data_IF_841205551512
#
_entry.id   IF_841205551512
#
_cell.length_a   1.000
_cell.length_b   1.000
_cell.length_c   1.000
_cell.angle_alpha   90.00
_cell.angle_beta   90.00
_cell.angle_gamma   90.00
#
_symmetry.space_group_name_H-M   'P 1'
#
loop_
_entity.id
_entity.type
_entity.pdbx_description
1 polymer ?
#
# COMPACT_ATOMS: atom_id res chain seq x y z
N UNK A 1 -45.30 29.19 -63.34
CA UNK A 1 -44.45 29.37 -61.86
C UNK A 1 -43.15 30.20 -62.06
N UNK A 2 -43.00 31.17 -61.92
CA UNK A 2 -41.66 31.72 -62.20
C UNK A 2 -40.98 31.76 -60.93
N UNK A 3 -39.76 31.16 -60.81
CA UNK A 3 -38.17 31.47 -60.25
C UNK A 3 -37.63 33.22 -59.70
N UNK A 4 -38.10 32.83 -58.72
CA UNK A 4 -37.56 34.17 -57.77
C UNK A 4 -36.45 33.75 -57.10
N UNK A 5 -35.45 34.49 -57.95
CA UNK A 5 -33.84 34.55 -57.64
C UNK A 5 -33.44 35.43 -56.86
N UNK A 6 -33.73 35.52 -55.25
CA UNK A 6 -32.94 36.52 -54.30
C UNK A 6 -32.17 36.74 -54.34
N UNK A 7 -31.26 37.46 -54.95
CA UNK A 7 -29.29 37.73 -54.62
C UNK A 7 -29.41 38.04 -53.06
N UNK A 8 -28.49 37.03 -52.09
CA UNK A 8 -28.22 37.51 -51.15
C UNK A 8 -26.67 38.15 -50.88
N UNK A 9 -26.39 39.28 -50.69
CA UNK A 9 -25.47 40.42 -50.99
C UNK A 9 -24.38 39.15 -49.68
N UNK A 10 -23.04 38.56 -49.98
CA UNK A 10 -21.90 38.05 -49.70
C UNK A 10 -20.95 38.95 -48.80
N UNK A 11 -21.02 39.42 -47.62
CA UNK A 11 -20.61 40.51 -46.95
C UNK A 11 -19.18 39.61 -46.65
N UNK A 12 -18.16 39.94 -47.03
CA UNK A 12 -16.93 39.99 -46.81
C UNK A 12 -16.39 39.94 -45.28
N UNK A 13 -16.37 38.53 -44.36
CA UNK A 13 -16.44 38.10 -43.33
C UNK A 13 -14.86 38.59 -42.98
N UNK A 14 -14.15 39.48 -42.22
CA UNK A 14 -12.67 39.05 -42.22
C UNK A 14 -12.35 38.00 -41.27
N UNK A 15 -11.17 37.52 -41.96
CA UNK A 15 -10.36 36.02 -41.04
C UNK A 15 -10.71 36.19 -39.94
N UNK A 16 -10.78 34.91 -39.23
CA UNK A 16 -10.69 35.09 -37.72
C UNK A 16 -9.17 35.12 -37.46
N UNK A 17 -9.35 35.98 -36.68
CA UNK A 17 -8.12 36.08 -35.70
C UNK A 17 -7.49 35.13 -35.10
N UNK A 18 -6.48 34.75 -35.54
CA UNK A 18 -5.84 33.56 -34.75
C UNK A 18 -5.73 33.87 -32.95
N UNK A 19 -6.13 32.71 -32.18
CA UNK A 19 -5.59 33.09 -30.90
C UNK A 19 -4.79 33.64 -29.94
N UNK A 20 -3.95 34.53 -29.22
CA UNK A 20 -3.30 35.24 -28.64
C UNK A 20 -2.57 34.12 -28.36
N UNK A 21 -1.20 33.87 -28.65
CA UNK A 21 -0.13 32.77 -28.44
C UNK A 21 0.05 32.83 -26.69
N UNK A 22 -0.31 31.47 -26.15
CA UNK A 22 -0.34 31.84 -24.84
C UNK A 22 1.11 32.52 -24.39
N UNK A 23 1.03 33.44 -23.53
CA UNK A 23 1.67 33.87 -22.56
C UNK A 23 3.25 32.87 -22.49
N UNK A 24 4.53 33.40 -22.60
CA UNK A 24 5.59 32.37 -22.28
C UNK A 24 5.95 32.84 -20.72
N UNK A 25 5.19 31.43 -19.92
CA UNK A 25 5.69 31.42 -18.64
C UNK A 25 7.27 31.51 -18.91
N UNK A 26 7.86 32.74 -18.49
CA UNK A 26 9.52 32.44 -18.20
C UNK A 26 9.51 31.72 -16.90
N UNK A 27 10.28 31.25 -16.76
CA UNK A 27 10.36 29.97 -15.11
C UNK A 27 11.69 31.04 -14.90
N UNK A 28 10.50 32.09 -14.12
CA UNK A 28 11.03 32.64 -12.79
C UNK A 28 10.76 31.82 -11.43
N UNK A 29 11.86 30.64 -11.06
CA UNK A 29 11.48 30.56 -9.66
C UNK A 29 11.41 31.28 -8.50
N UNK A 30 10.81 31.29 -7.51
CA UNK A 30 11.17 31.82 -6.28
C UNK A 30 12.22 31.17 -5.45
N UNK A 31 13.06 31.42 -5.07
CA UNK A 31 14.06 30.86 -4.59
C UNK A 31 13.26 30.04 -3.40
N UNK A 32 14.08 29.00 -3.26
CA UNK A 32 13.64 27.75 -2.39
C UNK A 32 14.26 28.33 -1.24
N UNK A 33 14.43 28.97 -0.61
CA UNK A 33 14.56 29.24 0.88
C UNK A 33 14.03 27.92 1.45
N UNK A 34 14.23 27.07 1.82
CA UNK A 34 13.69 25.55 3.10
C UNK A 34 13.94 26.32 4.32
N UNK A 35 12.50 26.76 4.60
CA UNK A 35 11.60 27.68 5.24
C UNK A 35 11.91 26.67 6.56
N UNK A 36 12.64 26.27 7.89
CA UNK A 36 12.63 25.57 8.92
C UNK A 36 11.60 25.60 9.58
N UNK A 37 10.97 24.46 9.76
CA UNK A 37 10.33 24.44 11.36
C UNK A 37 10.11 25.75 12.00
N UNK A 38 9.51 27.01 12.18
CA UNK A 38 10.02 27.82 13.26
C UNK A 38 9.95 26.94 14.40
N UNK A 39 11.32 27.74 15.20
CA UNK A 39 12.05 26.85 16.17
C UNK A 39 11.14 26.79 17.33
N UNK A 40 9.93 27.40 17.90
CA UNK A 40 9.18 27.02 18.72
C UNK A 40 8.03 26.24 18.66
N UNK A 41 8.05 25.14 16.84
CA UNK A 41 7.38 24.12 16.88
C UNK A 41 7.81 22.66 17.43
N UNK A 42 9.26 23.22 17.05
CA UNK A 42 9.94 21.90 16.82
C UNK A 42 10.40 21.77 19.37
N UNK A 43 10.45 22.86 19.85
CA UNK A 43 10.62 23.27 20.98
C UNK A 43 9.65 22.54 21.52
N UNK A 44 8.38 22.94 21.30
CA UNK A 44 6.96 22.27 21.82
C UNK A 44 7.12 21.03 21.93
N UNK A 45 6.99 20.53 20.34
CA UNK A 45 7.15 18.73 20.15
C UNK A 45 8.01 17.67 20.93
N UNK A 46 9.47 18.43 20.75
CA UNK A 46 10.39 18.18 21.96
C UNK A 46 9.86 18.24 24.25
N UNK A 47 9.48 19.13 23.79
CA UNK A 47 8.89 19.51 25.24
C UNK A 47 7.71 18.48 25.22
N UNK A 48 7.07 18.11 24.43
CA UNK A 48 5.60 16.87 24.79
C UNK A 48 6.27 15.67 24.68
N UNK A 49 7.36 15.42 23.91
CA UNK A 49 8.27 14.19 23.86
C UNK A 49 8.48 13.92 25.66
N UNK A 50 9.35 14.76 26.36
CA UNK A 50 9.69 14.68 27.40
C UNK A 50 8.95 14.85 28.47
N UNK A 51 7.81 15.48 28.18
CA UNK A 51 6.70 15.45 29.73
C UNK A 51 5.73 14.01 29.28
N UNK A 52 5.95 13.16 28.18
CA UNK A 52 4.96 11.97 28.28
C UNK A 52 6.02 11.32 28.69
N UNK A 53 7.34 11.53 28.92
CA UNK A 53 8.98 10.27 29.03
C UNK A 53 9.36 9.38 27.97
N UNK A 54 8.47 10.03 26.71
CA UNK A 54 8.96 9.23 25.50
C UNK A 54 11.15 9.88 25.50
N UNK A 55 11.04 8.31 24.51
CA UNK A 55 12.34 8.33 24.32
C UNK A 55 12.22 8.66 22.66
N UNK A 56 12.84 9.69 21.82
CA UNK A 56 13.11 9.36 20.41
C UNK A 56 14.06 8.59 19.66
N UNK A 57 13.46 6.63 19.72
CA UNK A 57 14.72 5.93 19.19
C UNK A 57 14.88 6.41 18.00
N UNK A 58 16.41 5.61 17.82
CA UNK A 58 16.86 5.91 16.06
C UNK A 58 16.11 5.43 15.09
N UNK A 59 16.06 6.27 14.33
CA UNK A 59 14.94 5.44 12.86
C UNK A 59 15.77 4.57 12.80
N UNK A 60 15.34 3.64 12.82
CA UNK A 60 15.81 2.45 12.33
C UNK A 60 15.23 2.89 10.79
N UNK A 61 16.22 2.60 9.54
CA UNK A 61 15.55 3.09 8.02
C UNK A 61 14.31 2.04 8.22
N UNK A 62 13.42 3.16 7.07
CA UNK A 62 11.82 2.30 6.80
C UNK A 62 12.29 0.90 6.17
N UNK A 63 13.43 0.56 5.23
CA UNK A 63 13.45 -0.39 4.46
C UNK A 63 13.55 -1.79 5.83
N UNK A 64 14.56 -1.25 6.95
CA UNK A 64 14.59 -2.27 8.18
C UNK A 64 12.84 -2.66 8.75
N UNK A 65 12.45 -1.31 9.09
CA UNK A 65 11.30 -1.58 9.51
C UNK A 65 10.44 -2.66 8.61
N UNK A 66 10.33 -2.21 7.03
CA UNK A 66 9.49 -3.24 6.69
C UNK A 66 10.42 -4.97 5.88
N UNK A 67 11.22 -4.95 6.15
CA UNK A 67 11.87 -6.36 6.46
C UNK A 67 11.54 -7.20 7.83
N UNK A 68 11.57 -5.98 8.63
CA UNK A 68 11.14 -6.93 10.32
C UNK A 68 9.48 -7.02 9.72
N UNK A 69 8.77 -6.60 9.75
CA UNK A 69 7.42 -6.44 9.23
C UNK A 69 6.90 -7.70 8.10
N UNK A 70 7.53 -7.95 7.00
CA UNK A 70 7.57 -8.85 6.07
C UNK A 70 8.13 -10.25 6.37
N UNK A 71 9.27 -10.15 7.20
CA UNK A 71 9.63 -11.70 8.03
C UNK A 71 9.11 -12.02 8.98
N UNK A 72 8.49 -11.40 9.59
CA UNK A 72 7.81 -11.67 10.97
C UNK A 72 5.96 -12.41 10.08
N UNK A 73 5.62 -11.52 9.26
CA UNK A 73 4.72 -12.27 8.54
C UNK A 73 4.99 -13.35 7.31
N UNK A 74 6.63 -13.69 7.25
CA UNK A 74 6.50 -14.80 6.81
C UNK A 74 6.58 -15.91 7.72
N UNK A 75 7.09 -15.70 8.85
CA UNK A 75 6.68 -16.87 10.00
C UNK A 75 5.78 -17.52 10.41
N UNK A 76 4.98 -16.04 10.61
CA UNK A 76 3.57 -16.64 10.63
C UNK A 76 2.91 -17.29 9.66
N UNK A 77 3.25 -16.98 8.33
CA UNK A 77 2.64 -18.01 7.19
C UNK A 77 3.35 -19.39 7.16
N UNK A 78 4.35 -19.55 7.51
CA UNK A 78 5.27 -20.70 7.63
C UNK A 78 4.04 -21.71 8.95
N UNK A 79 4.22 -21.31 10.04
CA UNK A 79 3.34 -21.62 11.13
C UNK A 79 2.28 -21.90 10.71
N UNK A 80 1.31 -21.61 10.30
CA UNK A 80 -0.08 -22.23 9.35
C UNK A 80 -0.12 -23.14 8.62
N UNK A 81 1.71 -23.04 7.37
CA UNK A 81 1.83 -24.00 6.85
C UNK A 81 2.86 -25.04 7.04
N UNK A 82 2.91 -25.50 8.56
CA UNK A 82 4.06 -26.21 9.05
C UNK A 82 4.54 -27.65 8.20
N UNK A 83 3.06 -28.22 8.21
CA UNK A 83 3.48 -29.56 7.92
C UNK A 83 3.67 -29.89 6.31
N UNK A 84 3.76 -28.47 5.75
CA UNK A 84 4.22 -28.90 4.02
C UNK A 84 5.40 -27.93 4.02
N UNK A 85 5.84 -27.34 5.28
CA UNK A 85 7.17 -26.69 4.70
C UNK A 85 8.18 -27.11 6.11
N UNK A 86 8.29 -28.06 6.33
CA UNK A 86 8.98 -28.67 7.70
C UNK A 86 10.44 -27.27 7.66
N UNK A 87 11.16 -28.12 6.37
CA UNK A 87 12.48 -27.63 6.45
C UNK A 87 13.01 -26.07 6.36
N UNK A 88 11.93 -25.09 6.18
CA UNK A 88 12.09 -23.90 5.89
C UNK A 88 11.92 -23.02 7.08
N UNK A 89 11.83 -23.60 8.34
CA UNK A 89 11.76 -23.14 9.56
C UNK A 89 12.95 -22.22 10.32
N UNK A 90 14.36 -22.59 10.05
CA UNK A 90 15.46 -22.47 10.63
C UNK A 90 15.75 -21.01 9.64
N UNK A 91 15.56 -21.24 8.42
CA UNK A 91 15.95 -20.43 7.76
C UNK A 91 15.24 -18.84 7.59
N UNK A 92 13.62 -19.16 7.73
CA UNK A 92 12.88 -18.28 8.33
C UNK A 92 13.32 -17.50 9.41
N UNK A 93 13.09 -18.25 10.52
CA UNK A 93 13.73 -17.91 12.12
C UNK A 93 14.48 -16.61 11.73
N UNK A 94 15.86 -17.25 10.87
CA UNK A 94 17.27 -16.38 11.10
C UNK A 94 17.10 -15.37 9.82
N UNK A 95 16.34 -15.57 8.73
CA UNK A 95 15.75 -14.38 8.17
C UNK A 95 15.30 -13.11 8.74
N UNK A 96 14.41 -13.67 10.03
CA UNK A 96 13.40 -12.58 10.74
C UNK A 96 14.46 -11.81 11.98
N UNK A 97 15.68 -12.61 12.56
CA UNK A 97 16.29 -12.00 13.40
C UNK A 97 17.25 -11.32 12.26
N UNK A 98 18.11 -11.42 10.89
CA UNK A 98 18.59 -10.64 10.13
C UNK A 98 17.99 -9.08 9.98
N UNK A 99 16.40 -9.39 9.38
CA UNK A 99 15.72 -7.98 9.81
C UNK A 99 15.72 -7.55 10.61
N UNK A 100 15.76 -7.85 11.80
CA UNK A 100 15.91 -7.07 12.93
C UNK A 100 15.48 -7.65 14.09
N UNK A 101 14.65 -8.47 14.16
CA UNK A 101 13.91 -9.28 15.42
C UNK A 101 14.59 -9.91 16.10
N UNK A 102 15.35 -8.85 17.16
CA UNK A 102 16.14 -9.43 17.95
C UNK A 102 15.78 -10.20 19.30
N UNK A 103 14.24 -10.41 19.50
CA UNK A 103 13.44 -10.66 20.58
C UNK A 103 13.22 -12.46 20.31
N UNK A 104 13.98 -13.42 21.17
CA UNK A 104 13.15 -15.15 20.81
C UNK A 104 12.07 -15.08 21.62
N UNK A 105 11.13 -14.02 22.59
CA UNK A 105 10.09 -13.93 22.62
C UNK A 105 8.98 -13.75 21.55
N UNK A 106 9.36 -12.58 20.60
CA UNK A 106 8.52 -12.35 19.08
C UNK A 106 8.85 -13.02 18.59
N UNK A 107 9.95 -13.97 18.34
CA UNK A 107 9.97 -15.08 17.17
C UNK A 107 9.31 -16.12 17.82
N UNK A 108 9.31 -17.18 18.82
CA UNK A 108 8.91 -17.90 19.33
C UNK A 108 7.07 -18.07 18.92
N UNK A 109 6.50 -16.34 19.53
CA UNK A 109 5.08 -16.22 19.23
C UNK A 109 4.81 -16.07 17.55
N UNK A 110 5.50 -15.59 16.98
CA UNK A 110 5.35 -15.19 15.39
C UNK A 110 5.18 -16.59 14.64
N UNK A 111 6.45 -17.52 15.04
CA UNK A 111 6.13 -19.02 14.26
C UNK A 111 5.60 -20.15 15.67
N UNK A 112 4.99 -19.67 16.41
CA UNK A 112 4.43 -20.39 16.90
C UNK A 112 4.94 -21.35 17.83
N UNK A 113 5.96 -21.73 18.09
CA UNK A 113 7.26 -22.64 18.30
C UNK A 113 7.88 -22.45 19.93
N UNK A 114 8.25 -23.29 20.80
CA UNK A 114 8.84 -23.36 21.94
C UNK A 114 10.21 -22.09 22.13
N UNK A 115 10.77 -21.35 22.60
CA UNK A 115 11.73 -20.46 22.64
C UNK A 115 13.00 -21.36 22.32
N UNK A 116 13.07 -22.65 23.08
CA UNK A 116 14.19 -23.85 23.04
C UNK A 116 14.29 -23.87 21.36
N UNK A 117 13.09 -24.11 20.80
CA UNK A 117 12.85 -24.36 19.26
C UNK A 117 14.07 -23.17 18.72
N UNK A 118 13.11 -21.99 18.84
CA UNK A 118 14.10 -20.74 18.32
C UNK A 118 15.67 -20.85 18.36
N UNK A 119 15.91 -21.12 19.48
CA UNK A 119 17.42 -21.22 19.92
C UNK A 119 17.80 -22.45 19.22
N UNK A 120 17.40 -23.20 19.11
CA UNK A 120 18.25 -24.22 17.98
C UNK A 120 18.18 -23.92 16.60
N UNK A 121 17.09 -23.52 16.28
CA UNK A 121 17.31 -23.13 14.35
C UNK A 121 17.90 -21.61 14.55
N UNK A 122 18.16 -20.87 15.50
CA UNK A 122 19.15 -19.85 15.15
C UNK A 122 20.33 -20.60 14.69
N UNK A 123 20.90 -21.24 16.31
CA UNK A 123 22.00 -21.69 16.50
C UNK A 123 22.13 -23.15 14.76
N UNK A 124 21.37 -23.67 14.57
CA UNK A 124 21.60 -24.51 13.45
C UNK A 124 22.00 -23.28 11.89
N UNK A 125 22.01 -22.35 11.72
CA UNK A 125 22.01 -21.16 11.10
C UNK A 125 23.54 -20.21 11.88
N UNK A 126 24.00 -20.67 12.66
CA UNK A 126 25.33 -19.91 13.22
C UNK A 126 25.05 -18.61 13.50
N UNK A 127 23.46 -18.59 14.07
CA UNK A 127 23.63 -17.02 15.08
C UNK A 127 23.05 -17.66 16.62
N UNK A 128 23.98 -17.13 17.16
CA UNK A 128 23.89 -17.51 19.09
C UNK A 128 23.18 -16.17 19.14
N UNK A 129 22.28 -16.51 19.68
CA UNK A 129 21.23 -15.34 20.30
C UNK A 129 21.52 -14.63 21.23
N UNK A 130 22.36 -15.81 21.96
CA UNK A 130 22.90 -14.86 23.21
C UNK A 130 23.89 -14.07 23.71
N UNK A 131 25.12 -13.67 22.56
CA UNK A 131 25.42 -13.19 22.07
C UNK A 131 24.92 -11.77 21.74
N UNK A 132 24.59 -10.81 22.60
CA UNK A 132 24.35 -9.39 22.16
C UNK A 132 25.67 -8.85 21.70
N UNK A 133 26.89 -9.44 22.24
CA UNK A 133 27.48 -8.33 21.86
C UNK A 133 28.11 -8.61 20.28
N UNK A 134 27.67 -9.83 19.94
CA UNK A 134 28.13 -10.22 17.95
C UNK A 134 27.87 -9.03 17.60
N UNK A 135 28.68 -8.36 16.45
CA UNK A 135 28.20 -7.86 15.78
C UNK A 135 27.54 -8.21 14.96
N UNK A 136 26.48 -7.50 14.67
CA UNK A 136 25.43 -8.32 13.35
C UNK A 136 26.02 -8.69 12.15
N UNK A 137 26.02 -9.94 12.24
CA UNK A 137 26.80 -11.08 11.08
C UNK A 137 25.97 -9.93 9.66
N UNK A 138 27.09 -9.50 8.33
CA UNK A 138 26.16 -9.24 7.35
C UNK A 138 25.46 -9.94 6.98
N UNK A 139 24.03 -9.37 7.29
CA UNK A 139 22.39 -10.17 6.13
C UNK A 139 22.98 -11.32 5.14
N UNK A 140 23.06 -12.09 5.08
CA UNK A 140 23.45 -13.27 3.79
C UNK A 140 22.41 -12.14 3.07
N UNK A 141 23.09 -12.37 1.76
CA UNK A 141 22.59 -11.71 0.54
C UNK A 141 22.21 -12.56 0.45
N UNK A 142 20.66 -12.87 0.17
CA UNK A 142 19.61 -13.95 -0.32
C UNK A 142 19.60 -13.92 -1.39
N UNK A 143 19.79 -14.61 -2.44
CA UNK A 143 19.59 -14.52 -3.69
C UNK A 143 18.43 -14.05 -4.40
N UNK A 144 18.64 -13.02 -5.10
CA UNK A 144 17.23 -12.12 -6.46
C UNK A 144 16.38 -13.27 -7.13
N UNK A 145 15.31 -12.98 -6.12
CA UNK A 145 14.25 -13.94 -7.26
C UNK A 145 14.20 -13.73 -8.62
N UNK A 146 15.17 -15.11 -9.09
CA UNK A 146 15.24 -15.24 -10.89
C UNK A 146 13.79 -14.90 -11.36
N UNK A 147 13.98 -13.89 -12.37
CA UNK A 147 12.87 -14.19 -13.43
C UNK A 147 11.96 -15.28 -13.87
N UNK A 148 12.98 -16.16 -14.44
CA UNK A 148 12.71 -17.70 -14.81
C UNK A 148 11.88 -18.34 -13.47
N UNK A 149 12.19 -18.44 -12.46
CA UNK A 149 11.59 -19.20 -11.31
C UNK A 149 10.38 -17.93 -11.05
N UNK A 150 10.14 -17.02 -11.00
CA UNK A 150 8.91 -15.97 -11.07
C UNK A 150 7.65 -16.49 -12.38
N UNK A 151 8.03 -16.82 -13.48
CA UNK A 151 7.60 -16.76 -14.38
C UNK A 151 7.30 -18.61 -14.25
N UNK A 152 8.08 -19.15 -14.18
CA UNK A 152 7.49 -20.93 -13.90
C UNK A 152 6.23 -21.05 -12.61
N UNK A 153 6.33 -20.30 -11.84
CA UNK A 153 5.09 -20.33 -10.87
C UNK A 153 3.87 -19.35 -11.51
N UNK A 154 4.26 -18.68 -12.16
CA UNK A 154 3.02 -17.75 -12.44
C UNK A 154 2.43 -18.42 -14.01
N UNK A 155 3.16 -19.53 -14.63
CA UNK A 155 3.03 -20.46 -15.57
C UNK A 155 1.67 -22.07 -14.88
N UNK A 156 2.69 -22.19 -13.55
CA UNK A 156 1.63 -22.76 -12.69
C UNK A 156 0.47 -22.48 -12.05
N UNK A 157 0.44 -21.46 -11.53
CA UNK A 157 -0.97 -20.69 -11.21
C UNK A 157 -2.03 -20.39 -12.35
N UNK A 158 -1.36 -19.90 -13.44
CA UNK A 158 -2.49 -19.83 -14.73
C UNK A 158 -2.65 -21.14 -15.05
N UNK A 159 -2.32 -22.45 -15.12
CA UNK A 159 -2.77 -23.69 -15.17
C UNK A 159 -3.88 -24.35 -14.45
N UNK A 160 -4.26 -23.72 -13.15
CA UNK A 160 -5.10 -23.93 -12.28
C UNK A 160 -6.17 -22.94 -12.91
N UNK A 161 -5.93 -21.73 -12.34
CA UNK A 161 -6.73 -20.87 -12.51
C UNK A 161 -7.60 -20.46 -13.80
N UNK A 162 -6.91 -20.67 -15.12
CA UNK A 162 -7.47 -20.70 -16.15
C UNK A 162 -8.93 -21.45 -16.57
N UNK A 163 -9.37 -22.54 -16.16
CA UNK A 163 -10.42 -23.39 -16.04
C UNK A 163 -11.30 -22.45 -15.46
N UNK A 164 -11.26 -21.94 -14.26
CA UNK A 164 -11.88 -21.63 -13.81
C UNK A 164 -12.62 -20.26 -14.13
N UNK A 165 -11.93 -19.54 -14.78
CA UNK A 165 -12.07 -18.25 -15.63
C UNK A 165 -13.17 -18.72 -17.40
N UNK A 166 -12.93 -19.45 -17.19
CA UNK A 166 -13.40 -20.18 -18.88
C UNK A 166 -15.12 -20.47 -18.68
N UNK A 167 -15.79 -19.98 -17.03
CA UNK A 167 -17.12 -20.37 -16.91
C UNK A 167 -17.58 -19.61 -17.57
N UNK A 168 -19.08 -19.22 -17.16
CA UNK A 168 -20.03 -17.99 -17.70
C UNK A 168 -20.30 -16.96 -16.65
N UNK A 169 -19.74 -16.89 -16.10
CA UNK A 169 -19.50 -15.58 -15.02
C UNK A 169 -18.31 -16.44 -13.99
N UNK A 170 -16.95 -16.00 -14.31
CA UNK A 170 -16.22 -16.25 -13.04
C UNK A 170 -16.48 -15.54 -11.57
N UNK A 171 -16.10 -16.46 -10.10
CA UNK A 171 -16.35 -16.04 -9.23
C UNK A 171 -15.41 -15.46 -8.85
N UNK A 172 -15.17 -14.21 -7.86
CA UNK A 172 -14.64 -13.18 -7.30
C UNK A 172 -13.30 -13.82 -7.21
N UNK A 173 -13.58 -15.19 -6.35
CA UNK A 173 -11.68 -15.71 -6.22
C UNK A 173 -10.83 -15.98 -7.24
N UNK A 174 -11.85 -16.83 -8.35
CA UNK A 174 -11.06 -17.06 -9.67
C UNK A 174 -10.34 -15.67 -10.55
N UNK A 175 -11.46 -14.37 -10.20
CA UNK A 175 -10.99 -13.15 -10.99
C UNK A 175 -9.94 -12.49 -10.43
N UNK A 176 -9.80 -12.71 -8.54
CA UNK A 176 -8.44 -12.14 -8.08
C UNK A 176 -7.70 -13.47 -8.20
N UNK A 177 -7.65 -15.16 -7.73
CA UNK A 177 -6.51 -15.51 -8.62
C UNK A 177 -5.64 -15.53 -10.14
N UNK A 178 -6.79 -14.77 -10.93
CA UNK A 178 -6.48 -14.41 -12.50
C UNK A 178 -5.47 -13.09 -12.75
N UNK A 179 -5.83 -12.17 -11.31
CA UNK A 179 -5.04 -10.95 -11.60
C UNK A 179 -3.97 -11.22 -10.55
N UNK A 180 -3.91 -11.74 -10.01
CA UNK A 180 -2.58 -12.24 -9.52
C UNK A 180 -1.82 -12.68 -10.31
N UNK A 181 -2.30 -13.97 -10.58
CA UNK A 181 -1.53 -14.69 -11.81
C UNK A 181 -1.03 -13.59 -12.63
N UNK A 182 -1.45 -12.83 -13.34
CA UNK A 182 -1.44 -11.65 -14.59
C UNK A 182 -0.70 -10.50 -13.74
N UNK A 183 -0.24 -10.07 -12.94
CA UNK A 183 1.01 -9.63 -11.80
C UNK A 183 2.07 -10.12 -11.49
N UNK A 184 2.01 -12.26 -11.55
CA UNK A 184 3.21 -13.35 -11.23
C UNK A 184 3.92 -12.43 -12.75
N UNK A 185 3.55 -12.65 -13.84
CA UNK A 185 3.55 -12.65 -15.26
C UNK A 185 4.27 -11.26 -15.02
N UNK A 186 4.02 -10.11 -15.01
CA UNK A 186 4.78 -8.47 -14.53
C UNK A 186 5.54 -8.60 -13.95
N UNK A 187 6.09 -9.00 -12.93
CA UNK A 187 7.00 -9.33 -11.89
C UNK A 187 8.10 -10.05 -13.02
N UNK A 188 7.75 -11.27 -13.33
CA UNK A 188 8.85 -11.92 -14.12
C UNK A 188 9.04 -10.95 -15.37
N UNK A 189 8.80 -10.13 -15.38
CA UNK A 189 9.25 -9.50 -17.19
C UNK A 189 9.56 -7.98 -16.07
N UNK A 190 9.57 -7.81 -15.10
CA UNK A 190 10.56 -6.24 -14.43
C UNK A 190 11.80 -6.83 -14.00
N UNK A 191 11.84 -8.64 -14.20
CA UNK A 191 13.01 -9.12 -13.40
C UNK A 191 14.20 -9.42 -14.41
N UNK A 192 13.20 -10.04 -15.80
CA UNK A 192 13.81 -9.94 -17.21
C UNK A 192 14.04 -8.69 -17.88
N UNK A 193 15.26 -7.97 -17.58
CA UNK A 193 15.67 -6.67 -17.83
C UNK A 193 15.23 -7.06 -20.15
N UNK A 194 16.01 -7.86 -20.18
CA UNK A 194 15.98 -8.39 -21.68
C UNK A 194 14.74 -9.16 -22.44
N UNK A 195 13.66 -9.57 -21.76
CA UNK A 195 12.33 -9.84 -21.97
C UNK A 195 11.61 -8.81 -22.71
N UNK A 196 11.03 -9.42 -24.21
CA UNK A 196 10.03 -9.02 -24.93
C UNK A 196 9.49 -7.93 -24.75
N UNK A 197 8.62 -8.18 -23.76
CA UNK A 197 7.46 -6.97 -22.93
C UNK A 197 8.04 -5.86 -22.48
N UNK A 198 9.67 -6.18 -21.95
CA UNK A 198 10.50 -4.93 -21.47
C UNK A 198 11.04 -4.32 -22.64
N UNK A 199 11.38 -4.76 -23.88
CA UNK A 199 11.21 -4.30 -24.84
C UNK A 199 10.10 -3.12 -25.93
N UNK A 200 8.84 -3.93 -25.50
CA UNK A 200 7.96 -3.75 -26.40
C UNK A 200 6.93 -2.71 -25.36
N UNK A 201 6.93 -2.34 -24.50
CA UNK A 201 6.20 -1.73 -23.34
C UNK A 201 6.80 -0.59 -22.63
N UNK A 202 8.47 -1.12 -22.44
CA UNK A 202 9.17 -0.18 -21.57
C UNK A 202 9.01 -0.53 -19.76
N UNK A 203 9.60 -0.41 -18.78
CA UNK A 203 9.67 -0.23 -17.45
C UNK A 203 8.35 0.04 -17.04
N UNK A 204 7.92 1.57 -17.04
CA UNK A 204 7.08 2.15 -16.56
C UNK A 204 5.64 1.73 -17.25
N UNK A 205 5.48 1.44 -18.26
CA UNK A 205 3.85 0.83 -18.76
C UNK A 205 3.53 -0.63 -17.80
N UNK A 206 4.84 -1.94 -17.93
CA UNK A 206 4.78 -2.81 -17.15
C UNK A 206 4.99 -2.60 -15.19
N UNK A 207 4.96 -1.86 -15.15
CA UNK A 207 4.73 -1.16 -13.57
C UNK A 207 3.31 -0.66 -13.30
N UNK A 208 2.71 0.52 -14.23
CA UNK A 208 1.61 0.46 -14.16
C UNK A 208 0.37 -0.91 -14.48
N UNK A 209 0.75 -1.14 -15.50
CA UNK A 209 -0.06 -2.82 -15.84
C UNK A 209 0.38 -3.76 -14.03
N UNK A 210 1.07 -3.93 -14.27
CA UNK A 210 1.52 -4.42 -12.55
C UNK A 210 0.09 -4.04 -11.14
N UNK A 211 0.46 -2.50 -11.10
CA UNK A 211 -0.17 -1.80 -10.42
C UNK A 211 -1.62 -2.35 -10.29
N UNK A 212 -2.22 -1.93 -11.82
CA UNK A 212 -3.39 -2.06 -12.03
C UNK A 212 -4.27 -3.62 -11.93
N UNK A 213 -3.66 -5.01 -12.16
CA UNK A 213 -3.48 -6.09 -12.08
C UNK A 213 -4.05 -6.44 -10.00
N UNK A 214 -2.60 -5.63 -9.81
CA UNK A 214 -3.01 -5.95 -7.71
C UNK A 214 -3.98 -5.23 -7.29
N UNK A 215 -4.24 -4.19 -8.05
CA UNK A 215 -5.45 -3.06 -7.33
C UNK A 215 -6.76 -4.12 -7.96
N UNK A 216 -6.84 -4.61 -8.96
CA UNK A 216 -7.96 -5.38 -9.32
C UNK A 216 -7.92 -6.71 -8.65
N UNK A 217 -6.76 -7.53 -8.52
CA UNK A 217 -7.11 -8.38 -7.43
C UNK A 217 -7.52 -7.66 -6.28
N UNK A 218 -7.00 -7.21 -4.95
CA UNK A 218 -7.52 -6.52 -4.12
C UNK A 218 -9.10 -6.16 -4.42
N UNK A 219 -9.29 -5.70 -5.42
CA UNK A 219 -10.76 -5.56 -4.84
C UNK A 219 -11.63 -6.76 -4.94
N UNK A 220 -11.06 -7.54 -5.90
CA UNK A 220 -11.82 -9.07 -5.91
C UNK A 220 -11.71 -9.32 -4.47
N UNK A 221 -10.44 -9.60 -3.93
CA UNK A 221 -10.31 -10.21 -2.63
C UNK A 221 -11.39 -9.33 -1.69
N UNK A 222 -11.92 -7.69 -1.55
CA UNK A 222 -12.37 -7.46 -0.97
C UNK A 222 -13.87 -7.76 -0.91
N UNK A 223 -14.17 -7.80 -2.12
CA UNK A 223 -15.64 -8.29 -2.62
C UNK A 223 -15.81 -9.49 -2.16
N UNK A 224 -14.98 -10.53 -2.20
CA UNK A 224 -14.92 -12.02 -1.60
C UNK A 224 -14.85 -12.19 0.21
N UNK A 225 -14.33 -11.00 0.63
CA UNK A 225 -13.77 -10.84 2.06
C UNK A 225 -15.21 -10.51 3.04
N UNK A 226 -15.99 -9.92 2.29
CA UNK A 226 -17.52 -8.99 2.50
C UNK A 226 -18.70 -9.61 2.41
N UNK A 227 -18.54 -10.60 1.21
CA UNK A 227 -19.43 -11.71 0.81
C UNK A 227 -19.84 -12.77 2.47
N UNK A 228 -20.95 -12.54 2.90
CA UNK A 228 -21.49 -13.47 3.44
C UNK A 228 -21.42 -12.96 5.13
N UNK A 229 -20.38 -11.83 5.18
CA UNK A 229 -20.08 -11.36 6.39
C UNK A 229 -20.65 -10.04 6.63
N UNK A 230 -21.28 -9.83 8.20
CA UNK A 230 -22.50 -8.94 8.12
C UNK A 230 -21.50 -7.43 8.73
N UNK A 231 -21.89 -6.44 8.14
CA UNK A 231 -21.43 -5.35 8.26
C UNK A 231 -21.05 -4.86 9.61
N UNK A 232 -21.74 -5.21 11.03
CA UNK A 232 -21.24 -5.27 12.11
C UNK A 232 -19.80 -6.17 12.40
N UNK A 233 -19.70 -7.31 11.66
CA UNK A 233 -18.34 -8.03 12.29
C UNK A 233 -16.78 -7.24 11.75
N UNK A 234 -17.69 -6.64 10.31
CA UNK A 234 -16.13 -6.03 9.15
C UNK A 234 -15.81 -4.60 10.23
N UNK A 235 -16.90 -3.82 10.50
CA UNK A 235 -17.02 -2.65 11.47
C UNK A 235 -15.64 -2.96 12.09
N UNK A 236 -16.13 -4.12 13.48
CA UNK A 236 -15.36 -4.23 14.54
C UNK A 236 -14.09 -5.39 14.35
N UNK A 237 -13.43 -5.62 12.78
CA UNK A 237 -12.70 -5.71 12.04
C UNK A 237 -11.25 -4.82 11.94
N UNK A 238 -12.45 -3.37 11.21
CA UNK A 238 -11.59 -2.25 11.04
C UNK A 238 -11.23 -1.54 12.74
N UNK A 239 -12.10 -1.39 13.03
CA UNK A 239 -11.87 -1.09 14.61
C UNK A 239 -10.52 -1.82 14.82
N UNK A 240 -10.57 -2.79 15.26
CA UNK A 240 -9.24 -3.88 15.86
C UNK A 240 -7.89 -3.61 15.25
N UNK A 241 -8.13 -3.50 13.86
CA UNK A 241 -6.67 -2.94 12.96
C UNK A 241 -6.40 -1.77 13.49
N UNK A 242 -7.38 -0.78 14.28
CA UNK A 242 -7.22 0.38 14.48
C UNK A 242 -6.53 0.91 15.54
N UNK A 243 -6.89 0.32 16.49
CA UNK A 243 -6.16 0.01 17.58
C UNK A 243 -4.98 -0.65 17.89
N UNK A 244 -4.42 -1.82 16.99
CA UNK A 244 -3.22 -2.46 16.58
C UNK A 244 -2.37 -1.32 16.30
N UNK A 245 -2.59 -0.06 15.23
CA UNK A 245 -2.18 0.37 14.77
C UNK A 245 -1.52 1.41 15.75
N UNK A 246 -2.81 1.86 16.02
CA UNK A 246 -2.09 2.76 17.95
C UNK A 246 -1.53 2.58 18.50
N UNK A 247 -1.72 1.00 19.29
CA UNK A 247 -0.73 0.44 20.37
C UNK A 247 0.34 0.40 19.56
N UNK A 248 0.53 -0.04 18.54
CA UNK A 248 2.37 0.32 17.91
C UNK A 248 2.67 1.61 17.36
N UNK A 249 2.30 2.47 17.88
CA UNK A 249 2.19 4.28 18.03
C UNK A 249 2.41 4.32 16.31
N UNK A 250 1.70 3.57 15.61
CA UNK A 250 1.33 4.32 14.11
C UNK A 250 0.07 5.35 14.03
N UNK A 251 0.41 6.36 13.18
CA UNK A 251 -0.99 7.35 12.59
C UNK A 251 -1.90 6.42 11.87
N UNK A 252 -2.71 6.76 12.56
CA UNK A 252 -4.02 6.69 11.67
C UNK A 252 -4.86 7.91 10.80
N UNK A 253 -5.61 7.95 9.93
CA UNK A 253 -6.67 8.46 10.06
C UNK A 253 -7.71 8.46 9.99
N UNK A 254 -8.06 9.49 11.05
CA UNK A 254 -9.33 9.10 11.63
C UNK A 254 -10.49 9.88 10.91
N UNK A 255 -10.31 11.25 10.19
CA UNK A 255 -11.34 11.28 9.08
C UNK A 255 -10.61 11.78 8.00
N UNK A 256 -11.24 11.78 6.87
CA UNK A 256 -10.91 12.64 5.91
C UNK A 256 -12.08 13.72 5.20
N UNK A 257 -11.63 14.76 4.32
CA UNK A 257 -12.48 15.12 3.38
C UNK A 257 -11.60 15.04 1.87
N UNK A 258 -12.13 14.55 0.68
CA UNK A 258 -11.87 13.95 -0.38
C UNK A 258 -13.01 14.37 -1.68
N UNK A 259 -12.20 15.45 -2.67
CA UNK A 259 -12.88 16.19 -3.60
C UNK A 259 -12.66 15.77 -4.84
N UNK A 260 -14.24 15.44 -5.26
CA UNK A 260 -14.07 14.53 -6.73
C UNK A 260 -14.27 15.65 -7.32
N UNK A 261 -14.03 15.42 -8.45
CA UNK A 261 -13.77 16.16 -9.92
C UNK A 261 -14.14 15.10 -11.08
N UNK A 262 -15.61 15.88 -11.86
CA UNK A 262 -16.01 15.09 -13.15
C UNK A 262 -15.75 15.61 -14.26
N UNK A 263 -15.81 15.13 -15.14
CA UNK A 263 -15.16 15.74 -16.66
C UNK A 263 -15.92 16.75 -17.27
N UNK A 264 -17.08 16.94 -16.71
CA UNK A 264 -18.22 18.25 -17.25
C UNK A 264 -17.73 19.36 -15.62
N UNK A 265 -16.85 19.38 -15.20
CA UNK A 265 -15.99 20.42 -14.44
C UNK A 265 -16.97 20.22 -13.15
N UNK A 266 -17.96 18.86 -13.01
CA UNK A 266 -18.43 19.19 -12.21
C UNK A 266 -17.86 18.99 -10.32
N UNK A 267 -18.21 18.89 -9.02
CA UNK A 267 -17.07 18.86 -8.06
C UNK A 267 -18.29 18.75 -7.06
N UNK A 268 -17.77 17.34 -6.01
CA UNK A 268 -18.39 16.61 -4.97
C UNK A 268 -17.22 16.46 -4.04
N UNK A 269 -17.65 17.18 -2.62
CA UNK A 269 -16.95 17.35 -1.42
C UNK A 269 -17.37 16.23 -0.65
N UNK A 270 -17.32 15.06 -0.35
CA UNK A 270 -17.12 13.96 -0.20
C UNK A 270 -16.09 13.59 1.81
N UNK A 271 -17.07 13.62 3.01
CA UNK A 271 -16.43 13.33 4.36
C UNK A 271 -16.76 12.34 4.54
N UNK A 272 -15.33 11.54 4.79
CA UNK A 272 -14.79 10.08 5.31
C UNK A 272 -14.72 10.17 6.75
N UNK A 273 -15.41 9.44 7.20
CA UNK A 273 -15.47 9.42 8.59
C UNK A 273 -15.75 7.73 9.19
N UNK A 274 -15.06 7.71 10.74
CA UNK A 274 -15.48 6.32 10.99
C UNK A 274 -16.96 6.36 12.06
N UNK A 275 -18.20 5.45 12.30
CA UNK A 275 -19.02 5.59 13.16
C UNK A 275 -18.30 5.35 13.99
N UNK A 276 -19.13 6.24 15.00
CA UNK A 276 -19.19 6.18 16.38
C UNK A 276 -20.32 5.68 16.84
N UNK A 277 -20.06 5.24 18.86
CA UNK A 277 -21.52 4.17 18.91
C UNK A 277 -22.56 5.37 19.15
N UNK A 278 -22.32 6.86 18.35
CA UNK A 278 -24.05 7.54 18.46
C UNK A 278 -24.79 7.76 17.42
N UNK A 279 -23.66 7.20 16.21
CA UNK A 279 -24.36 7.10 14.77
C UNK A 279 -25.11 5.76 15.07
N UNK A 280 -26.17 5.59 13.71
CA UNK A 280 -27.17 4.38 12.95
C UNK A 280 -25.85 3.07 12.96
N UNK A 281 -25.22 3.41 12.65
CA UNK A 281 -24.51 2.51 11.75
C UNK A 281 -23.08 1.84 13.11
N UNK A 282 -23.09 0.22 12.76
CA UNK A 282 -22.14 -0.30 13.52
C UNK A 282 -20.89 0.79 13.67
N UNK A 283 -19.96 0.61 15.26
CA UNK A 283 -18.86 1.27 15.54
C UNK A 283 -17.82 0.68 14.78
N UNK A 284 -17.24 1.58 14.16
CA UNK A 284 -15.80 1.33 13.40
C UNK A 284 -16.21 1.61 11.87
N UNK A 285 -17.80 1.04 11.44
CA UNK A 285 -18.12 1.24 10.06
C UNK A 285 -17.31 2.88 9.12
N UNK A 286 -17.30 2.64 8.35
CA UNK A 286 -17.26 3.93 6.97
C UNK A 286 -18.49 4.57 6.83
N UNK A 287 -18.51 6.14 7.41
CA UNK A 287 -19.55 6.77 7.32
C UNK A 287 -19.04 7.97 6.01
N UNK A 288 -19.85 8.08 5.11
CA UNK A 288 -19.57 9.21 4.03
C UNK A 288 -20.83 10.14 4.12
N UNK A 289 -20.06 11.77 4.24
CA UNK A 289 -21.25 12.81 4.45
C UNK A 289 -20.27 13.59 3.09
N UNK A 290 -21.73 13.89 2.53
CA UNK A 290 -21.65 14.90 1.14
C UNK A 290 -23.15 15.18 0.82
N UNK A 291 -23.25 16.52 -0.23
CA UNK A 291 -24.09 17.41 -0.50
C UNK A 291 -25.32 16.79 -1.25
N UNK A 292 -24.82 15.61 -1.99
CA UNK A 292 -25.39 14.72 -2.59
C UNK A 292 -25.48 13.61 -2.67
N UNK A 293 -26.94 12.98 -2.82
CA UNK A 293 -27.09 11.50 -2.96
C UNK A 293 -25.89 10.16 -3.24
N UNK A 294 -25.47 9.77 -2.07
CA UNK A 294 -24.73 8.37 -2.52
C UNK A 294 -25.37 7.02 -2.02
N UNK A 295 -25.10 6.52 -3.05
CA UNK A 295 -25.47 4.99 -2.89
C UNK A 295 -25.42 4.64 -1.44
N UNK A 296 -25.80 3.72 -1.15
CA UNK A 296 -25.74 2.62 0.38
C UNK A 296 -24.39 2.25 0.23
N UNK A 297 -22.95 1.87 0.86
CA UNK A 297 -21.47 1.58 1.18
C UNK A 297 -21.92 -0.05 1.25
N UNK A 298 -21.60 -0.55 0.43
CA UNK A 298 -21.38 -1.88 0.51
C UNK A 298 -19.97 -2.48 1.59
N UNK A 299 -20.08 -3.58 1.96
CA UNK A 299 -19.08 -4.10 2.98
C UNK A 299 -17.45 -4.63 2.14
N UNK A 300 -17.41 -4.18 0.47
CA UNK A 300 -16.11 -4.17 0.03
C UNK A 300 -16.22 -3.02 0.11
N UNK A 301 -16.75 -1.86 -0.73
CA UNK A 301 -16.48 -0.52 -0.36
C UNK A 301 -16.05 -0.12 1.02
N UNK A 302 -16.58 -0.16 1.92
CA UNK A 302 -16.02 -0.03 3.65
C UNK A 302 -14.94 -0.95 3.29
N UNK A 303 -14.37 -1.72 3.02
CA UNK A 303 -13.22 -2.14 3.36
C UNK A 303 -11.93 -1.31 2.44
N UNK A 304 -12.58 -1.32 1.12
CA UNK A 304 -11.73 -0.40 -0.30
C UNK A 304 -11.39 0.92 0.57
N UNK A 305 -12.19 1.98 1.44
CA UNK A 305 -11.91 2.99 1.81
C UNK A 305 -10.98 2.97 2.83
N UNK A 306 -11.54 1.54 3.79
CA UNK A 306 -10.36 1.46 4.77
C UNK A 306 -8.87 1.19 4.70
N UNK A 307 -8.46 0.54 3.37
CA UNK A 307 -7.40 0.25 2.47
C UNK A 307 -7.03 1.61 2.14
N UNK A 308 -7.75 2.26 1.32
CA UNK A 308 -6.93 3.63 0.83
C UNK A 308 -6.78 4.57 2.04
N UNK A 309 -7.60 4.52 3.16
CA UNK A 309 -7.26 5.79 4.26
C UNK A 309 -5.85 5.21 5.22
N UNK A 310 -5.58 3.84 5.25
CA UNK A 310 -4.57 3.05 6.11
C UNK A 310 -3.29 3.54 5.03
N UNK A 311 -3.18 3.70 3.69
CA UNK A 311 -2.40 3.87 2.75
C UNK A 311 -2.04 5.45 2.69
N UNK A 312 -3.14 6.21 2.78
CA UNK A 312 -2.53 7.68 2.74
C UNK A 312 -2.13 8.14 4.26
N UNK A 313 -2.79 7.47 5.55
CA UNK A 313 -1.62 7.61 6.88
C UNK A 313 -0.55 7.20 6.28
N UNK A 314 0.00 5.95 6.11
CA UNK A 314 1.21 5.65 6.03
C UNK A 314 2.33 6.35 4.76
N UNK A 315 1.57 6.88 3.97
CA UNK A 315 2.66 7.93 3.18
C UNK A 315 2.48 8.99 3.67
N UNK A 316 1.45 9.93 4.43
CA UNK A 316 1.94 10.65 5.30
C UNK A 316 2.54 11.21 6.32
N UNK A 317 2.54 9.71 6.67
CA UNK A 317 3.88 9.57 7.99
C UNK A 317 5.14 9.59 7.77
N UNK A 318 5.33 8.90 6.25
CA UNK A 318 6.59 8.97 5.83
C UNK A 318 7.12 10.33 5.58
N UNK A 319 6.17 10.91 4.87
CA UNK A 319 6.25 12.27 4.68
C UNK A 319 6.84 13.37 5.85
N UNK A 320 6.29 12.86 6.82
CA UNK A 320 6.57 13.75 7.89
C UNK A 320 7.78 13.17 9.16
N UNK A 321 8.23 12.28 8.64
CA UNK A 321 9.04 11.25 9.02
C UNK A 321 10.77 12.52 8.33
N UNK A 322 10.62 12.56 6.90
CA UNK A 322 11.55 13.00 5.98
C UNK A 322 11.85 14.72 6.42
N UNK A 323 11.39 15.23 7.24
CA UNK A 323 11.39 16.51 7.51
C UNK A 323 11.77 17.24 8.89
N UNK A 324 12.33 15.63 9.60
CA UNK A 324 12.90 15.80 11.01
C UNK A 324 14.25 16.02 10.75
N UNK A 325 14.33 17.42 10.74
CA UNK A 325 16.64 17.24 10.42
C UNK A 325 17.11 16.62 11.06
N UNK A 326 18.41 16.10 10.51
CA UNK A 326 19.21 15.59 11.12
C UNK A 326 19.96 16.48 12.15
N UNK A 327 20.09 15.84 13.40
CA UNK A 327 20.81 16.91 14.15
C UNK A 327 22.03 16.89 13.74
N UNK A 328 22.43 18.23 13.65
CA UNK A 328 23.65 17.90 12.74
C UNK A 328 25.03 17.43 13.47
N UNK A 329 25.97 16.32 13.08
CA UNK A 329 27.28 16.58 13.13
C UNK A 329 28.09 17.79 13.59
N UNK A 330 28.02 18.35 14.44
CA UNK A 330 29.01 19.24 15.01
C UNK A 330 30.07 18.68 15.37
#
# INVERSE_FOLDING_TARGET
>A
MPEHDDGVPRGDAAPPQPPPAPAALTAGGPDKTSAAAPPEFTARLRARVEEAGGMLLPVATYEEADMVRASLAALRGWAARRERLPDNRADLMAAAWWAGTRTIAGLAAAAGVSRDTVYEDLRARGIEPTDKEAAPAPTPQYTPLAADAVHELALLMDSVVRPAMLGAGADPLAETAWDLTRAFFRIAELLDRDSDAHRQWGRDELVHDLVDRLRAALHHAQVLAAEGVSGEHLAGRALARISDRLAAEQWVVEDATVRLLHLDGDRVEVGIRQAERRDAAPEGWTLLDTARPLGELTGADHLALRAALDTIADTLARSLAHQVPQPGHR
#
